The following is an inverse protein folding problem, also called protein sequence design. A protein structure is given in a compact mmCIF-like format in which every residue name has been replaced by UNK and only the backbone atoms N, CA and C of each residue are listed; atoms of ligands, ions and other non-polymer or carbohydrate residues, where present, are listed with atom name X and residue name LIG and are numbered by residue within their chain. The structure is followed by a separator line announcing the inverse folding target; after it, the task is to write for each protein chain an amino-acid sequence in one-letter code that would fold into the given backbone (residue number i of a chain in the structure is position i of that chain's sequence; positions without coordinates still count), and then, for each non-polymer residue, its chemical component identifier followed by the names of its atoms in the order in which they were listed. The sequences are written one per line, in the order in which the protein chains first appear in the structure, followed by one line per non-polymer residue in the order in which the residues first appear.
data_IF_131656151302
#
_entry.id   IF_131656151302
#
_cell.length_a   1.000
_cell.length_b   1.000
_cell.length_c   1.000
_cell.angle_alpha   90.00
_cell.angle_beta   90.00
_cell.angle_gamma   90.00
#
_symmetry.space_group_name_H-M   'P 1'
#
loop_
_entity.id
_entity.type
_entity.pdbx_description
1 polymer ?
#
# COMPACT_ATOMS: atom_id res chain seq x y z
N UNK A 1 -12.59 -48.32 13.54
CA UNK A 1 -12.53 -47.90 15.22
C UNK A 1 -10.81 -47.04 15.31
N UNK A 2 -11.26 -46.15 16.23
CA UNK A 2 -10.16 -45.80 17.12
C UNK A 2 -8.70 -45.67 16.00
N UNK A 3 -8.01 -44.41 16.00
CA UNK A 3 -8.03 -43.41 17.23
C UNK A 3 -7.28 -42.12 17.05
N UNK A 4 -7.17 -41.01 17.86
CA UNK A 4 -6.30 -40.01 17.12
C UNK A 4 -4.93 -39.85 18.00
N UNK A 5 -4.14 -38.92 17.79
CA UNK A 5 -3.11 -38.55 18.49
C UNK A 5 -1.39 -38.48 17.67
N UNK A 6 -1.16 -37.83 17.09
CA UNK A 6 -0.94 -36.06 17.54
C UNK A 6 0.65 -36.22 18.15
N UNK A 7 1.50 -35.31 18.07
CA UNK A 7 2.67 -34.71 18.49
C UNK A 7 3.89 -33.94 18.02
N UNK A 8 3.76 -32.91 18.17
CA UNK A 8 4.55 -31.76 18.20
C UNK A 8 6.32 -32.25 18.37
N UNK A 9 7.63 -32.01 18.41
CA UNK A 9 8.21 -30.90 19.21
C UNK A 9 9.02 -29.83 17.84
N UNK A 10 9.17 -28.47 18.63
CA UNK A 10 9.68 -27.58 19.06
C UNK A 10 10.75 -27.01 17.64
N UNK A 11 10.04 -25.87 17.59
CA UNK A 11 10.45 -24.23 17.44
C UNK A 11 11.65 -23.91 17.91
N UNK A 12 12.65 -23.43 17.54
CA UNK A 12 13.81 -22.86 18.03
C UNK A 12 13.55 -21.26 18.51
N UNK A 13 13.39 -20.71 19.91
CA UNK A 13 13.57 -19.54 20.10
C UNK A 13 14.34 -18.65 19.14
N UNK A 14 13.30 -17.31 18.59
CA UNK A 14 14.28 -16.53 17.91
C UNK A 14 13.90 -14.70 18.89
N UNK A 15 15.14 -14.27 19.29
CA UNK A 15 15.21 -12.83 19.18
C UNK A 15 14.44 -12.36 19.86
N UNK A 16 14.23 -11.43 21.31
CA UNK A 16 14.01 -10.21 21.68
C UNK A 16 14.71 -8.95 20.78
N UNK A 17 13.85 -8.60 20.65
CA UNK A 17 14.29 -7.41 20.13
C UNK A 17 14.61 -6.20 21.38
N UNK A 18 15.62 -5.83 21.04
CA UNK A 18 15.41 -4.32 22.59
C UNK A 18 14.90 -3.54 22.17
N UNK A 19 13.75 -2.98 23.16
CA UNK A 19 12.78 -1.52 23.47
C UNK A 19 14.10 -0.50 23.91
N UNK A 20 14.39 0.45 22.84
CA UNK A 20 15.10 1.69 23.10
C UNK A 20 14.14 2.35 24.07
N UNK A 21 14.40 2.36 25.30
CA UNK A 21 14.27 3.26 26.57
C UNK A 21 15.14 4.72 26.22
N UNK A 22 14.40 5.72 25.67
CA UNK A 22 15.17 7.10 25.90
C UNK A 22 15.43 7.75 27.52
N UNK A 23 16.92 7.76 28.02
CA UNK A 23 16.86 8.44 28.92
C UNK A 23 16.97 10.00 29.12
N UNK A 24 16.29 11.13 29.38
CA UNK A 24 16.08 12.41 29.51
C UNK A 24 17.47 12.93 30.17
N UNK A 25 18.21 13.77 29.26
CA UNK A 25 19.05 14.55 29.72
C UNK A 25 19.60 16.05 29.45
N UNK A 26 18.98 17.11 30.54
CA UNK A 26 19.14 18.36 29.78
C UNK A 26 20.19 18.66 29.32
N UNK A 27 20.08 19.61 28.09
CA UNK A 27 20.98 20.38 27.51
C UNK A 27 20.35 22.02 27.02
N UNK A 28 21.02 23.07 27.51
CA UNK A 28 20.33 24.52 27.95
C UNK A 28 20.15 24.85 26.15
N UNK A 29 19.46 26.02 26.70
CA UNK A 29 18.35 26.60 25.41
C UNK A 29 19.98 27.85 25.05
N UNK A 30 19.72 27.76 23.85
CA UNK A 30 20.94 28.49 22.79
C UNK A 30 19.71 29.38 21.89
N UNK A 31 19.66 30.57 22.38
CA UNK A 31 18.65 31.68 21.80
C UNK A 31 19.44 32.05 20.68
N UNK A 32 19.05 32.20 19.35
CA UNK A 32 19.77 32.71 18.30
C UNK A 32 18.50 33.70 17.82
N UNK A 33 18.81 34.88 17.49
CA UNK A 33 17.95 36.03 16.78
C UNK A 33 17.24 35.92 16.21
N UNK A 34 15.98 35.58 16.14
CA UNK A 34 15.16 35.44 14.57
C UNK A 34 15.29 36.65 13.83
N UNK A 35 16.31 36.89 12.77
CA UNK A 35 15.98 37.76 11.48
C UNK A 35 14.40 37.47 10.72
N UNK A 36 13.87 38.54 10.85
CA UNK A 36 12.80 38.23 10.24
C UNK A 36 12.44 38.78 8.74
N UNK A 37 12.93 37.94 7.55
CA UNK A 37 13.19 37.98 6.58
C UNK A 37 11.77 37.91 5.96
N UNK A 38 11.01 38.71 5.68
CA UNK A 38 10.16 38.50 4.63
C UNK A 38 10.00 38.03 3.08
N UNK A 39 10.57 36.23 2.96
CA UNK A 39 9.95 36.30 1.53
C UNK A 39 9.40 34.92 1.83
N UNK A 40 8.65 34.99 1.84
CA UNK A 40 7.28 33.25 2.01
C UNK A 40 7.22 33.29 0.17
N UNK A 41 8.47 32.25 -0.68
CA UNK A 41 8.50 31.90 -1.43
C UNK A 41 7.96 30.48 -0.94
N UNK A 42 6.30 30.62 -1.23
CA UNK A 42 5.45 29.56 -0.98
C UNK A 42 5.70 28.66 -2.21
N UNK A 43 6.82 27.51 -1.99
CA UNK A 43 7.00 26.21 -3.11
C UNK A 43 5.48 25.90 -3.31
N UNK A 44 4.15 25.81 -3.95
CA UNK A 44 3.15 25.84 -4.61
C UNK A 44 3.90 24.15 -4.26
N UNK A 45 3.95 23.24 -3.85
CA UNK A 45 3.72 21.77 -4.12
C UNK A 45 2.31 21.78 -4.97
N UNK A 46 2.47 21.21 -6.02
CA UNK A 46 1.58 21.30 -7.40
C UNK A 46 -0.01 20.24 -6.86
N UNK A 47 -1.00 20.73 -6.06
CA UNK A 47 -2.01 20.10 -5.35
C UNK A 47 -2.00 18.86 -6.43
N UNK A 48 -2.37 17.84 -5.81
CA UNK A 48 -3.23 16.58 -6.34
C UNK A 48 -4.34 17.12 -7.36
N UNK A 49 -4.74 16.72 -8.12
CA UNK A 49 -5.90 16.82 -9.38
C UNK A 49 -6.48 14.95 -8.86
N UNK A 50 -7.77 15.18 -8.27
CA UNK A 50 -8.86 13.88 -8.36
C UNK A 50 -9.70 14.19 -9.42
N UNK A 51 -10.00 12.70 -9.80
CA UNK A 51 -11.58 12.91 -10.39
C UNK A 51 -12.34 13.02 -10.15
N UNK A 52 -13.41 13.80 -10.50
CA UNK A 52 -14.75 14.34 -9.92
C UNK A 52 -15.70 12.83 -9.49
N UNK A 53 -15.93 12.92 -8.78
CA UNK A 53 -17.38 11.81 -8.33
C UNK A 53 -18.16 11.39 -8.96
N UNK A 54 -18.64 12.35 -10.17
CA UNK A 54 -19.66 11.72 -11.05
C UNK A 54 -18.81 11.11 -12.23
N UNK A 55 -17.75 11.28 -12.16
CA UNK A 55 -17.19 10.06 -13.43
C UNK A 55 -16.16 9.19 -12.33
N UNK A 56 -15.81 9.24 -11.71
CA UNK A 56 -15.29 8.50 -10.55
C UNK A 56 -15.80 6.99 -10.95
N UNK A 57 -14.58 6.34 -11.59
CA UNK A 57 -15.19 4.66 -11.60
C UNK A 57 -14.84 3.78 -10.64
N UNK A 58 -15.03 2.59 -10.23
CA UNK A 58 -14.44 1.73 -8.99
C UNK A 58 -15.13 0.30 -9.28
N UNK A 59 -13.95 -0.73 -9.17
CA UNK A 59 -14.16 -1.54 -9.58
C UNK A 59 -14.00 -2.55 -7.85
N UNK A 60 -14.64 -3.56 -7.91
CA UNK A 60 -15.34 -4.43 -6.29
C UNK A 60 -15.04 -5.53 -6.94
N UNK A 61 -14.19 -6.33 -6.04
CA UNK A 61 -13.89 -7.66 -5.87
C UNK A 61 -13.98 -8.33 -4.75
N UNK A 62 -14.98 -9.32 -4.70
CA UNK A 62 -14.65 -10.59 -3.64
C UNK A 62 -13.91 -11.51 -4.00
N UNK A 63 -12.62 -11.72 -3.75
CA UNK A 63 -12.07 -12.79 -3.70
C UNK A 63 -11.53 -14.22 -3.13
N UNK A 64 -12.27 -15.59 -3.39
CA UNK A 64 -12.09 -16.79 -2.95
C UNK A 64 -11.09 -16.91 -2.29
N UNK A 65 -11.08 -17.41 -0.83
CA UNK A 65 -9.32 -18.02 -0.31
C UNK A 65 -9.08 -19.15 -1.24
N UNK A 66 -7.65 -19.27 -2.01
CA UNK A 66 -6.99 -20.33 -2.10
C UNK A 66 -5.64 -20.65 -1.57
N UNK A 67 -5.22 -21.89 -1.23
CA UNK A 67 -4.62 -22.39 -0.96
C UNK A 67 -3.96 -22.03 0.69
N UNK A 68 -3.35 -20.97 0.70
CA UNK A 68 -2.77 -20.60 1.99
C UNK A 68 -3.01 -18.96 1.78
N UNK A 69 -3.34 -18.64 1.02
CA UNK A 69 -4.27 -17.06 0.85
C UNK A 69 -5.68 -16.95 1.12
N UNK A 70 -5.98 -15.92 2.14
CA UNK A 70 -6.74 -16.12 3.07
C UNK A 70 -8.18 -15.08 1.70
N UNK A 71 -7.64 -14.36 0.74
CA UNK A 71 -7.98 -13.38 0.57
C UNK A 71 -9.07 -13.00 0.76
N UNK A 72 -10.62 -12.27 0.47
CA UNK A 72 -11.18 -11.69 1.03
C UNK A 72 -12.02 -11.96 1.88
N UNK A 73 -12.02 -13.84 1.93
CA UNK A 73 -13.16 -14.84 2.98
C UNK A 73 -12.79 -14.76 3.96
N UNK A 74 -11.74 -13.89 4.86
CA UNK A 74 -11.86 -14.27 6.47
C UNK A 74 -12.70 -12.71 6.70
N UNK A 75 -12.46 -11.29 6.49
CA UNK A 75 -13.02 -10.09 6.53
C UNK A 75 -13.93 -9.60 5.74
N UNK A 76 -14.25 -10.72 4.51
CA UNK A 76 -15.41 -9.74 3.83
C UNK A 76 -15.32 -8.33 3.35
N UNK A 77 -14.40 -8.19 3.04
CA UNK A 77 -14.02 -6.67 2.77
C UNK A 77 -13.14 -7.15 0.98
N UNK A 78 -13.98 -6.12 0.22
CA UNK A 78 -13.69 -6.29 -1.41
C UNK A 78 -12.32 -5.43 -1.35
N UNK A 79 -11.49 -6.00 -2.76
CA UNK A 79 -10.42 -5.29 -3.19
C UNK A 79 -11.26 -4.48 -4.03
N UNK A 80 -10.24 -2.84 -3.85
CA UNK A 80 -11.01 -1.94 -4.58
C UNK A 80 -10.20 -1.61 -5.37
N UNK A 81 -10.98 -0.94 -6.66
CA UNK A 81 -9.66 -0.42 -7.85
C UNK A 81 -10.59 0.61 -8.51
N UNK A 82 -9.98 1.68 -8.03
CA UNK A 82 -10.41 3.26 -8.45
C UNK A 82 -9.82 3.54 -9.44
N UNK A 83 -10.64 4.14 -10.45
CA UNK A 83 -9.65 4.35 -11.85
C UNK A 83 -9.61 5.75 -12.35
N UNK A 84 -8.38 5.89 -12.74
CA UNK A 84 -8.06 7.19 -12.99
C UNK A 84 -8.21 8.46 -12.28
N UNK A 85 -8.19 7.77 -10.77
CA UNK A 85 -8.54 8.61 -9.57
C UNK A 85 -7.64 9.99 -9.16
N UNK A 86 -6.20 10.01 -9.97
CA UNK A 86 -5.83 11.07 -9.87
C UNK A 86 -5.10 11.64 -11.35
N UNK A 87 -6.06 12.82 -11.70
CA UNK A 87 -6.07 13.12 -13.07
C UNK A 87 -4.61 13.66 -13.99
N UNK A 88 -3.40 13.89 -13.19
CA UNK A 88 -2.27 14.03 -13.77
C UNK A 88 -1.49 15.15 -12.67
N UNK A 89 -1.02 13.91 -11.90
CA UNK A 89 -0.31 14.37 -10.25
C UNK A 89 1.26 14.08 -10.27
N UNK A 90 2.28 14.56 -9.85
CA UNK A 90 3.29 14.00 -9.48
C UNK A 90 3.38 13.54 -8.39
N UNK A 91 4.67 12.22 -8.04
CA UNK A 91 4.26 11.43 -7.17
C UNK A 91 4.36 12.25 -5.84
N UNK A 92 4.79 13.22 -5.71
CA UNK A 92 5.05 13.96 -4.27
C UNK A 92 3.77 14.48 -4.23
N UNK A 93 3.31 14.77 -4.89
CA UNK A 93 2.20 15.35 -5.02
C UNK A 93 0.75 14.31 -4.40
N UNK A 94 0.87 13.40 -5.26
CA UNK A 94 0.15 11.98 -4.56
C UNK A 94 0.58 11.83 -2.92
N UNK A 95 1.82 11.45 -2.72
CA UNK A 95 2.15 11.48 -0.98
C UNK A 95 1.56 12.58 -0.34
N UNK A 96 1.60 13.72 -0.58
CA UNK A 96 1.18 14.95 0.10
C UNK A 96 -0.29 14.97 0.03
N UNK A 97 -0.96 14.51 -0.66
CA UNK A 97 -2.34 13.90 -0.70
C UNK A 97 -3.14 12.87 0.24
N UNK A 98 -2.20 11.99 0.13
CA UNK A 98 -2.39 10.67 1.28
C UNK A 98 -2.17 11.18 2.67
N UNK A 99 -0.83 11.92 3.04
CA UNK A 99 -0.63 12.44 3.93
C UNK A 99 -1.57 13.29 4.85
N UNK A 100 -2.15 14.58 3.54
CA UNK A 100 -3.16 14.85 4.04
C UNK A 100 -4.13 14.48 4.51
N UNK A 101 -5.09 13.56 4.04
CA UNK A 101 -6.29 12.52 4.06
C UNK A 101 -5.79 12.09 5.13
N UNK A 102 -4.91 12.10 6.13
CA UNK A 102 -4.43 11.39 7.88
C UNK A 102 -5.25 10.13 8.05
N UNK A 103 -5.39 9.59 6.75
CA UNK A 103 -5.98 7.96 7.13
C UNK A 103 -5.09 6.57 6.68
N UNK A 104 -4.12 7.27 6.01
CA UNK A 104 -3.00 6.03 5.70
C UNK A 104 -1.63 7.23 5.39
N UNK A 105 -0.21 6.37 5.63
CA UNK A 105 0.85 7.70 5.72
C UNK A 105 1.60 6.96 4.45
N UNK A 106 1.97 7.02 3.17
CA UNK A 106 2.71 7.01 2.45
C UNK A 106 4.28 6.05 3.09
N UNK A 107 4.73 5.52 2.29
CA UNK A 107 6.32 4.95 2.74
C UNK A 107 7.18 4.65 1.80
N UNK A 108 6.77 4.14 0.65
CA UNK A 108 7.81 4.23 -0.37
C UNK A 108 7.30 4.16 -1.29
N UNK A 109 7.68 4.03 -2.95
CA UNK A 109 8.17 4.42 -4.27
C UNK A 109 8.55 2.89 -4.79
N UNK A 110 7.66 2.48 -5.40
CA UNK A 110 8.35 1.01 -5.75
C UNK A 110 7.09 0.31 -6.67
N UNK A 111 8.20 -0.55 -7.83
CA UNK A 111 6.78 -1.24 -8.59
C UNK A 111 6.54 -2.84 -7.60
N UNK A 112 5.62 -3.59 -8.55
CA UNK A 112 5.17 -4.76 -7.51
C UNK A 112 6.14 -6.12 -7.47
N UNK A 113 5.99 -6.54 -6.80
CA UNK A 113 7.21 -7.99 -6.61
C UNK A 113 6.66 -8.81 -8.02
N UNK A 114 7.14 -10.15 -8.55
CA UNK A 114 6.86 -10.74 -9.20
C UNK A 114 6.26 -11.82 -8.92
N UNK A 115 6.44 -12.02 -7.16
CA UNK A 115 6.03 -13.62 -6.29
C UNK A 115 5.08 -12.67 -5.50
N UNK A 116 4.25 -14.16 -5.66
CA UNK A 116 2.96 -13.65 -4.91
C UNK A 116 2.71 -13.41 -3.10
N UNK A 117 2.51 -12.71 -3.19
CA UNK A 117 2.83 -12.38 -1.22
C UNK A 117 1.19 -11.33 -1.14
N UNK A 118 0.82 -11.56 0.43
CA UNK A 118 0.11 -10.80 1.15
C UNK A 118 0.25 -10.43 2.59
N UNK A 119 0.23 -9.17 3.02
CA UNK A 119 0.00 -8.88 4.32
C UNK A 119 -1.09 -9.52 5.47
N UNK A 120 -0.47 -9.92 6.34
CA UNK A 120 -1.98 -10.85 6.64
C UNK A 120 -3.04 -10.05 7.95
N UNK A 121 -1.84 -8.64 8.15
CA UNK A 121 -3.24 -7.84 9.43
C UNK A 121 -3.16 -6.50 9.07
N UNK A 122 -2.44 -5.95 7.76
CA UNK A 122 -2.62 -4.48 7.23
C UNK A 122 -3.15 -4.67 5.83
N UNK A 123 -3.80 -3.59 5.78
CA UNK A 123 -4.23 -3.38 4.43
C UNK A 123 -3.44 -1.94 4.05
N UNK A 124 -3.31 -2.18 2.05
CA UNK A 124 -2.36 -1.53 1.82
C UNK A 124 -2.96 -0.77 0.67
N UNK A 125 -2.68 0.66 0.57
CA UNK A 125 -2.92 1.55 -0.38
C UNK A 125 -1.68 1.45 -1.58
N UNK A 126 -2.26 0.91 -3.27
CA UNK A 126 -1.55 1.51 -3.84
C UNK A 126 -1.53 2.49 -4.43
N UNK A 127 -1.10 3.55 -4.95
CA UNK A 127 -1.35 4.50 -6.02
C UNK A 127 -0.05 4.52 -7.17
N UNK A 128 -1.18 4.26 -8.35
CA UNK A 128 0.22 3.99 -9.48
C UNK A 128 0.78 5.43 -9.95
N UNK A 129 1.70 5.71 -9.76
CA UNK A 129 2.56 7.07 -10.10
C UNK A 129 3.19 7.11 -11.47
N UNK A 130 3.68 6.12 -11.96
CA UNK A 130 4.28 5.85 -13.64
C UNK A 130 3.52 4.56 -13.89
N UNK A 131 3.77 4.91 -15.40
CA UNK A 131 3.46 3.42 -16.36
C UNK A 131 2.13 2.67 -15.93
N UNK A 132 2.16 1.44 -16.69
CA UNK A 132 0.76 0.25 -16.95
C UNK A 132 1.35 -0.98 -16.18
N UNK A 133 0.87 -1.65 -15.84
CA UNK A 133 1.09 -2.75 -15.71
C UNK A 133 -0.28 -4.13 -15.80
N UNK A 134 0.23 -5.41 -15.93
CA UNK A 134 -0.84 -6.46 -15.45
C UNK A 134 -0.42 -7.32 -14.15
N UNK A 135 -1.42 -6.98 -12.62
CA UNK A 135 -1.19 -7.18 -11.66
C UNK A 135 -2.12 -8.74 -11.75
N UNK A 136 -2.06 -9.03 -10.89
CA UNK A 136 -2.81 -10.51 -10.44
C UNK A 136 -3.24 -10.37 -9.16
N UNK A 137 -4.03 -10.45 -8.70
CA UNK A 137 -5.02 -10.51 -7.40
C UNK A 137 -5.62 -11.74 -6.59
N UNK A 138 -5.46 -12.54 -5.76
CA UNK A 138 -6.00 -13.77 -5.55
C UNK A 138 -5.01 -14.81 -5.47
N UNK A 139 -3.80 -14.97 -5.88
CA UNK A 139 -2.94 -15.95 -6.44
C UNK A 139 -3.12 -16.59 -7.89
N UNK A 140 -1.78 -17.15 -8.32
CA UNK A 140 -2.19 -17.52 -9.81
C UNK A 140 -3.24 -18.77 -10.42
N UNK A 141 -2.96 -19.46 -9.44
CA UNK A 141 -3.96 -20.92 -9.99
C UNK A 141 -5.22 -20.53 -9.11
N UNK A 142 -6.02 -19.47 -8.60
CA UNK A 142 -6.69 -19.09 -8.06
C UNK A 142 -8.24 -19.27 -9.18
N UNK A 143 -9.04 -19.93 -9.64
CA UNK A 143 -10.46 -19.58 -10.52
C UNK A 143 -10.73 -18.62 -10.32
N UNK A 144 -10.85 -17.44 -9.27
CA UNK A 144 -11.61 -16.40 -8.62
C UNK A 144 -10.53 -15.10 -8.71
N UNK A 145 -9.49 -15.54 -9.11
CA UNK A 145 -8.35 -13.91 -9.06
C UNK A 145 -8.84 -13.11 -10.10
N UNK A 146 -8.26 -12.04 -10.45
CA UNK A 146 -8.36 -10.53 -10.84
C UNK A 146 -7.12 -10.53 -11.32
N UNK A 147 -6.97 -10.19 -12.77
CA UNK A 147 -6.04 -9.85 -13.26
C UNK A 147 -6.02 -8.41 -13.92
N UNK A 148 -6.43 -6.92 -13.04
CA UNK A 148 -6.44 -5.82 -13.79
C UNK A 148 -5.18 -5.39 -14.68
N UNK A 149 -5.42 -4.73 -15.33
CA UNK A 149 -4.32 -3.54 -15.95
C UNK A 149 -4.68 -2.50 -15.12
N UNK A 150 -3.19 -1.93 -14.74
CA UNK A 150 -3.77 -0.68 -14.54
C UNK A 150 -2.69 0.18 -14.65
N UNK A 151 -3.09 1.68 -14.68
CA UNK A 151 -2.19 2.18 -15.05
C UNK A 151 -2.42 3.94 -14.19
N UNK A 152 -0.99 4.80 -14.76
CA UNK A 152 -1.05 6.00 -13.68
C UNK A 152 -2.78 6.68 -13.47
N UNK A 153 -2.43 7.12 -11.86
CA UNK A 153 -3.46 7.76 -11.59
C UNK A 153 -4.65 6.98 -11.14
N UNK A 154 -4.47 5.15 -11.40
CA UNK A 154 -5.56 4.35 -10.48
C UNK A 154 -4.78 4.71 -8.77
N UNK A 155 -5.94 4.16 -8.17
CA UNK A 155 -5.42 3.75 -6.75
C UNK A 155 -6.16 2.67 -6.83
N UNK A 156 -5.81 1.50 -5.76
CA UNK A 156 -6.25 0.18 -5.52
C UNK A 156 -6.21 0.01 -4.08
N UNK A 157 -7.11 0.02 -2.97
CA UNK A 157 -6.95 -1.06 -1.65
C UNK A 157 -7.02 -1.98 -1.63
N UNK A 158 -6.11 -2.47 -1.26
CA UNK A 158 -5.44 -3.95 -1.19
C UNK A 158 -5.70 -4.45 0.50
N UNK A 159 -7.36 -5.25 0.64
CA UNK A 159 -7.65 -5.60 2.23
C UNK A 159 -6.38 -6.76 2.65
N UNK A 160 -6.38 -6.65 4.13
CA UNK A 160 -5.43 -7.90 4.19
C UNK A 160 -6.04 -9.28 4.35
N UNK A 161 -4.89 -10.25 3.61
CA UNK A 161 -4.82 -11.63 2.97
C UNK A 161 -4.81 -11.70 1.59
N UNK A 162 -5.44 -10.54 1.12
CA UNK A 162 -5.44 -10.29 -0.23
C UNK A 162 -4.48 -10.73 -0.77
N UNK A 163 -3.69 -12.06 -2.02
CA UNK A 163 -2.62 -12.04 -2.45
C UNK A 163 -2.17 -11.19 -3.60
N UNK A 164 -0.94 -10.56 -3.82
CA UNK A 164 -0.97 -10.12 -4.82
C UNK A 164 0.50 -10.13 -5.88
N UNK A 165 0.62 -9.95 -6.63
CA UNK A 165 1.75 -10.11 -7.30
C UNK A 165 1.73 -9.53 -8.76
N UNK A 166 2.98 -8.93 -9.24
CA UNK A 166 3.19 -8.62 -10.75
C UNK A 166 2.96 -9.87 -11.85
N UNK A 167 2.64 -9.67 -13.04
CA UNK A 167 2.44 -10.14 -14.02
C UNK A 167 3.33 -9.73 -15.10
N UNK A 168 3.11 -8.32 -15.42
CA UNK A 168 3.91 -7.68 -16.61
C UNK A 168 3.95 -6.29 -16.14
N UNK A 169 5.31 -5.76 -16.71
CA UNK A 169 4.99 -3.98 -16.24
C UNK A 169 4.93 -3.23 -17.54
N UNK A 170 5.01 -3.97 -18.91
CA UNK A 170 4.86 -3.65 -20.56
C UNK A 170 6.00 -2.63 -20.19
N UNK A 171 6.84 -3.02 -19.65
CA UNK A 171 8.50 -2.29 -20.41
C UNK A 171 8.36 -0.76 -20.22
N UNK A 172 7.23 -0.42 -19.42
CA UNK A 172 6.93 1.10 -19.04
C UNK A 172 7.35 1.73 -18.22
N UNK A 173 8.15 0.97 -16.95
CA UNK A 173 8.82 1.34 -15.67
C UNK A 173 7.83 2.05 -14.62
N UNK A 174 6.47 0.64 -14.76
CA UNK A 174 5.68 0.81 -13.52
C UNK A 174 6.16 0.93 -12.36
N UNK A 175 5.59 1.86 -11.93
CA UNK A 175 5.65 2.94 -10.66
C UNK A 175 4.60 2.96 -9.73
N UNK A 176 4.64 2.63 -8.23
CA UNK A 176 3.53 2.71 -7.58
C UNK A 176 3.73 3.32 -6.32
N UNK A 177 3.19 4.49 -5.34
CA UNK A 177 3.25 4.87 -4.15
C UNK A 177 2.57 3.71 -3.47
N UNK A 178 3.05 3.01 -1.88
CA UNK A 178 2.43 2.34 -1.38
C UNK A 178 2.23 2.92 -0.02
N UNK A 179 1.35 2.79 0.52
CA UNK A 179 0.88 3.64 2.07
C UNK A 179 -0.04 2.00 3.05
N UNK A 180 -0.25 2.31 4.20
CA UNK A 180 -0.46 2.39 4.98
C UNK A 180 -1.42 2.62 6.35
#
# INVERSE_FOLDING_TARGET
MSGHAGFFPLLPKIGLWPSITACPTDIHQQTYPKKRSTLEHTIMGSKASLAPLASLRVSKHLIPAHGLFPNTSIQNKPLLIYHSAFSSTSVSAIESRLTSLGVVEPQWRYTMYSTSHFHSTTHEVLSISHGRAKLCFGGEDNEGRIEPVVEKGDVIIVPAGVSHRLLDDFGSGFEMVGSY
#
